data_IF_472916293035
#
_entry.id   IF_472916293035
#
_cell.length_a   1.000
_cell.length_b   1.000
_cell.length_c   1.000
_cell.angle_alpha   90.00
_cell.angle_beta   90.00
_cell.angle_gamma   90.00
#
_symmetry.space_group_name_H-M   'P 1'
#
loop_
_entity.id
_entity.type
_entity.pdbx_description
1 polymer ?
#
# COMPACT_ATOMS: atom_id res chain seq x y z
N UNK A 1 15.08 31.93 2.66
CA UNK A 1 14.05 32.60 1.36
C UNK A 1 14.58 32.21 0.06
N UNK A 2 13.00 32.03 -0.97
CA UNK A 2 12.61 31.68 -2.12
C UNK A 2 12.46 32.98 -2.88
N UNK A 3 13.01 33.05 -4.60
CA UNK A 3 12.37 34.15 -5.39
C UNK A 3 10.81 34.23 -5.28
N UNK A 4 10.22 35.34 -4.96
CA UNK A 4 8.99 35.23 -5.46
C UNK A 4 8.49 36.53 -6.15
N UNK A 5 8.39 36.93 -7.40
CA UNK A 5 8.39 38.14 -8.28
C UNK A 5 6.96 38.85 -7.57
N UNK A 6 7.15 39.61 -7.64
CA UNK A 6 5.58 40.83 -7.17
C UNK A 6 5.33 41.52 -8.49
N UNK A 7 4.62 42.29 -8.75
CA UNK A 7 4.07 43.06 -10.01
C UNK A 7 5.46 42.68 -10.79
N UNK A 8 5.75 41.60 -11.70
CA UNK A 8 7.13 41.79 -12.40
C UNK A 8 8.05 42.03 -12.08
N UNK A 9 8.38 42.79 -10.99
CA UNK A 9 9.51 42.98 -10.37
C UNK A 9 9.98 41.63 -9.52
N UNK A 10 11.54 41.51 -9.15
CA UNK A 10 12.09 40.11 -8.76
C UNK A 10 11.80 40.68 -7.00
N UNK A 11 11.63 39.87 -5.92
CA UNK A 11 11.30 40.02 -5.22
C UNK A 11 11.68 38.41 -4.21
N UNK A 12 11.87 38.72 -2.84
CA UNK A 12 12.47 37.87 -1.66
C UNK A 12 11.33 37.22 -1.15
N UNK A 13 10.58 36.07 -0.71
CA UNK A 13 9.84 35.88 0.20
C UNK A 13 10.64 34.86 1.09
N UNK A 14 10.34 35.40 2.61
CA UNK A 14 10.45 34.16 3.25
C UNK A 14 10.07 32.70 3.15
N UNK A 15 10.60 31.46 2.65
CA UNK A 15 10.42 30.22 2.44
C UNK A 15 9.99 29.40 3.73
N UNK A 16 11.34 28.94 4.78
CA UNK A 16 11.42 28.35 5.82
C UNK A 16 12.30 28.68 6.66
N UNK A 17 12.05 28.85 8.12
CA UNK A 17 13.35 29.23 8.81
C UNK A 17 14.13 28.00 8.93
N UNK A 18 15.32 28.57 9.05
CA UNK A 18 16.39 27.41 9.39
C UNK A 18 16.22 26.77 11.27
N UNK A 19 16.25 25.57 11.12
CA UNK A 19 16.56 24.60 12.52
C UNK A 19 18.29 24.50 12.90
N UNK A 20 18.99 24.52 13.48
CA UNK A 20 20.36 24.77 13.66
C UNK A 20 20.07 23.65 14.74
N UNK A 21 18.84 22.75 15.64
CA UNK A 21 18.97 22.27 16.62
C UNK A 21 18.59 21.16 15.91
N UNK A 22 18.74 20.81 14.49
CA UNK A 22 18.55 19.33 13.89
C UNK A 22 19.79 18.56 14.13
N UNK A 23 19.48 17.16 14.43
CA UNK A 23 20.16 16.28 14.67
C UNK A 23 19.74 14.65 13.69
N UNK A 24 20.71 14.27 13.57
CA UNK A 24 20.51 12.80 12.99
C UNK A 24 19.10 11.90 13.63
N UNK A 25 18.48 11.41 12.89
CA UNK A 25 17.32 10.12 13.12
C UNK A 25 18.19 8.66 13.97
N UNK A 26 18.00 8.71 14.84
CA UNK A 26 18.38 7.30 15.49
C UNK A 26 17.65 6.25 15.57
N UNK A 27 18.03 5.23 15.10
CA UNK A 27 17.05 3.88 15.77
C UNK A 27 17.84 2.89 16.72
N UNK A 28 17.14 2.70 17.38
CA UNK A 28 17.45 1.13 18.87
C UNK A 28 16.41 0.19 18.39
N UNK A 29 17.35 -1.05 17.96
CA UNK A 29 16.51 -1.83 17.09
C UNK A 29 16.80 -3.85 18.36
N UNK A 30 16.03 -4.01 18.39
CA UNK A 30 15.88 -5.49 19.65
C UNK A 30 15.63 -6.32 18.74
N UNK A 31 16.68 -7.70 18.71
CA UNK A 31 15.59 -8.82 17.92
C UNK A 31 16.43 -10.17 19.02
N UNK A 32 15.24 -11.36 18.80
CA UNK A 32 15.33 -12.61 19.31
C UNK A 32 15.02 -13.58 18.85
N UNK A 33 15.92 -14.44 18.12
CA UNK A 33 15.83 -15.37 17.13
C UNK A 33 15.60 -16.41 17.91
N UNK A 34 15.09 -17.66 16.93
CA UNK A 34 14.93 -18.85 17.60
C UNK A 34 15.25 -19.48 16.17
N UNK A 35 16.22 -20.90 16.06
CA UNK A 35 16.35 -21.15 14.96
C UNK A 35 16.90 -22.88 15.35
N UNK A 36 15.61 -23.50 14.86
CA UNK A 36 15.43 -24.75 14.72
C UNK A 36 15.55 -25.76 13.49
N UNK A 37 16.44 -26.51 13.53
CA UNK A 37 16.89 -28.04 12.26
C UNK A 37 16.34 -29.42 12.59
N UNK A 38 15.30 -29.84 11.83
CA UNK A 38 14.98 -31.49 11.81
C UNK A 38 15.25 -32.44 10.93
N UNK A 39 15.71 -33.52 11.27
CA UNK A 39 15.84 -34.33 10.55
C UNK A 39 17.48 -34.17 8.90
N UNK A 40 17.61 -32.90 8.91
CA UNK A 40 18.48 -32.09 8.28
C UNK A 40 17.11 -32.12 6.98
N UNK A 41 16.09 -31.81 6.73
CA UNK A 41 15.86 -31.57 6.06
C UNK A 41 14.35 -30.14 6.63
N UNK A 42 14.18 -30.05 7.62
CA UNK A 42 13.20 -29.05 8.01
C UNK A 42 13.89 -27.81 9.23
N UNK A 43 13.77 -26.27 8.33
CA UNK A 43 14.55 -25.49 8.93
C UNK A 43 13.62 -24.75 9.65
N UNK A 44 13.28 -24.15 10.60
CA UNK A 44 12.37 -23.16 11.21
C UNK A 44 13.61 -21.99 11.92
N UNK A 45 12.89 -20.73 11.35
CA UNK A 45 13.66 -19.59 11.66
C UNK A 45 12.20 -18.44 12.24
N UNK A 46 12.64 -18.23 13.89
CA UNK A 46 11.45 -17.16 14.09
C UNK A 46 12.09 -16.29 15.14
N UNK A 47 11.74 -15.06 14.43
CA UNK A 47 12.15 -13.48 15.09
C UNK A 47 11.17 -13.20 15.51
N UNK A 48 11.16 -12.35 16.73
CA UNK A 48 10.56 -11.30 16.99
C UNK A 48 11.73 -9.59 17.19
N UNK A 49 11.40 -8.88 16.33
CA UNK A 49 12.01 -7.57 16.06
C UNK A 49 11.35 -6.47 17.10
N UNK A 50 11.98 -5.85 17.35
CA UNK A 50 11.16 -4.12 18.10
C UNK A 50 12.27 -3.29 17.63
N UNK A 51 11.91 -2.24 16.86
CA UNK A 51 12.47 -0.88 16.52
C UNK A 51 11.92 0.41 16.96
N UNK A 52 12.86 1.01 17.63
CA UNK A 52 11.94 2.15 18.21
C UNK A 52 13.04 3.20 17.17
N UNK A 53 12.40 4.23 16.54
CA UNK A 53 12.99 5.31 15.97
C UNK A 53 12.82 6.38 16.75
N UNK A 54 13.82 7.46 16.91
CA UNK A 54 13.92 8.92 17.43
C UNK A 54 14.51 9.79 16.67
N UNK A 55 13.44 10.84 16.90
CA UNK A 55 14.17 11.76 16.43
C UNK A 55 13.75 12.02 14.76
N UNK A 56 12.88 11.53 14.25
CA UNK A 56 12.25 11.61 13.26
C UNK A 56 12.12 12.85 12.31
N UNK A 57 12.17 13.15 11.02
CA UNK A 57 12.57 14.34 10.38
C UNK A 57 11.08 14.74 9.98
N UNK A 58 10.51 15.54 10.36
CA UNK A 58 9.12 16.54 9.95
C UNK A 58 8.88 17.69 9.65
N UNK A 59 7.97 18.40 8.56
CA UNK A 59 7.55 19.14 8.45
C UNK A 59 6.70 19.48 9.08
N UNK A 60 6.66 20.40 10.01
CA UNK A 60 6.32 20.54 11.53
C UNK A 60 5.40 22.14 10.99
N UNK A 61 3.97 22.14 10.98
CA UNK A 61 3.42 23.14 10.58
C UNK A 61 3.17 24.49 11.70
N UNK A 62 4.11 25.60 11.30
CA UNK A 62 4.28 26.73 12.13
C UNK A 62 2.50 27.70 12.10
N UNK A 63 2.44 28.50 12.93
CA UNK A 63 1.07 29.35 13.13
C UNK A 63 1.41 30.05 11.72
N UNK A 64 0.36 30.42 10.81
CA UNK A 64 0.54 31.07 10.14
C UNK A 64 0.79 32.33 10.10
N UNK A 65 0.78 33.04 11.51
CA UNK A 65 1.34 35.00 11.97
C UNK A 65 2.72 34.82 11.89
N UNK A 66 3.54 33.28 11.85
CA UNK A 66 4.94 33.26 11.56
C UNK A 66 5.68 33.88 10.43
N UNK A 67 4.71 33.68 9.46
CA UNK A 67 5.48 33.98 7.80
C UNK A 67 5.91 33.26 7.46
N UNK A 68 5.98 31.87 8.05
CA UNK A 68 6.31 30.74 7.65
C UNK A 68 5.58 29.99 7.41
N UNK A 69 5.29 29.06 6.31
CA UNK A 69 4.24 27.61 6.60
C UNK A 69 4.45 26.50 7.34
N UNK A 70 5.80 26.17 7.34
CA UNK A 70 6.37 24.92 7.98
C UNK A 70 7.72 25.42 8.44
N UNK A 71 8.22 24.09 9.11
CA UNK A 71 9.78 24.10 9.69
C UNK A 71 10.16 22.59 10.40
N UNK A 72 11.79 22.04 9.61
CA UNK A 72 12.24 20.68 9.53
C UNK A 72 11.99 20.61 11.27
N UNK A 73 12.15 19.75 11.73
CA UNK A 73 13.02 18.90 12.91
C UNK A 73 12.72 17.51 13.49
N UNK A 74 13.47 17.44 14.19
CA UNK A 74 13.70 16.31 14.35
C UNK A 74 12.49 15.50 15.81
N UNK A 75 11.09 15.46 15.32
CA UNK A 75 10.25 15.47 15.93
C UNK A 75 8.89 14.75 15.64
N UNK A 76 9.15 13.11 16.72
CA UNK A 76 8.45 12.33 16.48
C UNK A 76 8.87 10.83 17.00
N UNK A 77 8.49 9.90 17.33
CA UNK A 77 8.91 8.64 17.64
C UNK A 77 8.26 7.55 16.97
N UNK A 78 8.50 6.55 16.19
CA UNK A 78 7.76 5.15 15.69
C UNK A 78 8.07 4.34 16.43
N UNK A 79 7.63 3.10 16.41
CA UNK A 79 8.06 1.62 17.03
C UNK A 79 7.44 1.22 15.64
N UNK A 80 8.17 0.47 15.02
CA UNK A 80 8.07 -0.71 14.06
C UNK A 80 8.94 -2.32 14.44
N UNK A 81 7.57 -2.91 15.09
CA UNK A 81 7.88 -4.48 15.32
C UNK A 81 6.81 -5.59 14.73
N UNK A 82 7.23 -6.79 14.90
CA UNK A 82 6.82 -8.03 14.10
C UNK A 82 7.28 -8.99 14.55
N UNK A 83 6.85 -10.16 13.91
CA UNK A 83 7.18 -11.36 14.25
C UNK A 83 7.90 -12.00 12.56
N UNK A 84 8.91 -12.77 12.37
CA UNK A 84 9.50 -13.02 10.97
C UNK A 84 9.26 -14.94 11.48
N UNK A 85 8.65 -15.34 10.32
CA UNK A 85 8.72 -16.87 10.05
C UNK A 85 9.27 -16.99 8.56
N UNK A 86 10.12 -17.84 8.85
CA UNK A 86 11.24 -18.79 7.97
C UNK A 86 10.88 -20.11 7.79
N UNK A 87 10.52 -20.86 6.57
CA UNK A 87 9.95 -22.46 7.18
C UNK A 87 10.90 -23.43 5.78
N UNK A 88 11.85 -23.43 5.85
CA UNK A 88 12.22 -24.23 4.83
C UNK A 88 12.40 -26.09 5.08
N UNK A 89 11.70 -26.58 4.09
CA UNK A 89 11.53 -28.00 3.57
C UNK A 89 12.10 -28.33 2.83
N UNK A 90 12.89 -29.28 2.63
CA UNK A 90 13.23 -30.27 1.65
C UNK A 90 12.53 -31.91 1.96
N UNK A 91 11.33 -31.47 0.85
CA UNK A 91 10.08 -32.42 0.70
C UNK A 91 10.64 -33.67 0.44
N UNK A 92 11.49 -33.75 -0.70
CA UNK A 92 11.49 -34.80 -1.44
C UNK A 92 12.54 -34.92 -1.82
N UNK A 93 13.95 -35.77 -1.03
CA UNK A 93 15.36 -35.38 -1.82
C UNK A 93 15.99 -36.66 -1.89
N UNK A 94 15.66 -36.96 -3.68
CA UNK A 94 16.01 -38.37 -4.31
C UNK A 94 16.88 -37.90 -5.61
N UNK A 95 17.88 -39.10 -5.93
CA UNK A 95 19.08 -38.47 -6.80
C UNK A 95 18.04 -37.93 -7.87
N UNK A 96 16.85 -38.67 -8.29
CA UNK A 96 16.18 -37.82 -9.76
C UNK A 96 15.28 -36.98 -9.37
N UNK A 97 14.56 -37.07 -8.09
CA UNK A 97 13.78 -35.48 -8.00
C UNK A 97 14.09 -35.24 -6.38
N UNK A 98 13.80 -33.75 -6.65
CA UNK A 98 13.91 -33.11 -5.77
C UNK A 98 13.00 -31.92 -5.52
N UNK A 99 12.62 -31.77 -4.41
CA UNK A 99 11.44 -30.64 -3.96
C UNK A 99 11.79 -29.68 -2.86
N UNK A 100 11.74 -28.70 -2.74
CA UNK A 100 12.11 -27.89 -2.04
C UNK A 100 10.83 -26.70 -1.89
N UNK A 101 10.65 -26.36 -0.64
CA UNK A 101 10.17 -25.50 -0.19
C UNK A 101 10.22 -24.41 0.73
N UNK A 102 10.49 -23.31 0.19
CA UNK A 102 10.70 -21.97 1.09
C UNK A 102 9.43 -20.78 1.56
N UNK A 103 8.89 -21.19 2.55
CA UNK A 103 7.99 -20.00 3.47
C UNK A 103 8.12 -19.16 3.99
N UNK A 104 7.62 -18.17 3.46
CA UNK A 104 8.28 -16.64 4.82
C UNK A 104 6.80 -16.26 5.33
N UNK A 105 6.60 -15.72 6.57
CA UNK A 105 5.50 -14.61 7.11
C UNK A 105 5.85 -13.89 8.10
N UNK A 106 5.66 -12.53 7.31
CA UNK A 106 6.37 -11.78 8.44
C UNK A 106 4.69 -10.65 9.02
N UNK A 107 5.13 -10.48 10.16
CA UNK A 107 3.97 -9.42 10.97
C UNK A 107 4.75 -8.04 10.52
N UNK A 108 3.91 -7.12 10.40
CA UNK A 108 4.60 -5.33 10.33
C UNK A 108 3.88 -4.54 11.14
N UNK A 109 4.09 -3.90 12.25
CA UNK A 109 3.37 -2.89 13.19
C UNK A 109 4.34 -2.03 12.99
N UNK A 110 3.88 -0.78 12.52
CA UNK A 110 4.59 0.76 13.03
C UNK A 110 3.31 1.68 13.28
N UNK A 111 3.91 2.10 14.21
CA UNK A 111 3.04 2.62 15.07
C UNK A 111 3.69 4.57 15.55
N UNK A 112 2.77 5.41 15.48
CA UNK A 112 3.16 6.75 16.12
C UNK A 112 3.36 6.81 17.86
N UNK A 113 4.85 6.64 18.47
CA UNK A 113 4.86 6.61 19.66
C UNK A 113 4.63 7.72 20.39
N UNK A 114 5.25 9.19 19.90
CA UNK A 114 5.01 10.82 20.13
C UNK A 114 4.98 11.33 19.26
N UNK A 115 4.53 12.65 19.09
CA UNK A 115 4.47 13.50 17.94
C UNK A 115 4.97 15.60 17.87
N UNK A 116 5.01 15.91 17.61
CA UNK A 116 5.33 17.26 17.96
C UNK A 116 4.20 18.12 18.81
N UNK A 117 4.39 19.23 19.58
CA UNK A 117 3.15 19.91 20.04
C UNK A 117 2.26 19.37 21.07
N UNK A 118 2.76 18.87 22.23
CA UNK A 118 1.79 17.63 22.97
C UNK A 118 1.20 16.67 22.27
N UNK A 119 1.61 16.22 21.22
CA UNK A 119 0.98 14.84 20.94
C UNK A 119 -0.16 15.73 19.94
N UNK A 120 -0.10 16.66 19.97
CA UNK A 120 -1.35 16.81 18.89
C UNK A 120 -1.69 16.64 17.05
N UNK A 121 -2.56 15.70 16.91
CA UNK A 121 -2.57 15.17 15.43
C UNK A 121 -2.07 16.35 14.13
N UNK A 122 -1.36 15.31 13.72
CA UNK A 122 -0.81 16.61 12.38
C UNK A 122 -1.58 16.02 11.04
N UNK A 123 -2.60 16.58 10.61
CA UNK A 123 -3.67 16.73 9.45
C UNK A 123 -2.66 17.67 8.40
N UNK A 124 -2.13 17.53 7.37
CA UNK A 124 -1.67 18.40 6.27
C UNK A 124 -3.24 18.60 5.62
N UNK A 125 -3.31 19.98 5.09
CA UNK A 125 -4.24 20.81 4.37
C UNK A 125 -4.46 20.04 3.77
N UNK A 126 -5.91 19.76 3.34
CA UNK A 126 -6.61 19.47 2.24
C UNK A 126 -5.68 17.32 2.01
N UNK A 127 -5.49 17.05 3.24
CA UNK A 127 -4.75 15.61 3.02
C UNK A 127 -5.76 14.79 3.93
N UNK A 128 -6.32 13.52 2.95
CA UNK A 128 -6.99 12.66 3.49
C UNK A 128 -6.16 11.68 4.59
N UNK A 129 -5.13 11.97 5.14
CA UNK A 129 -4.49 11.19 6.24
C UNK A 129 -4.06 11.89 7.34
N UNK A 130 -3.99 11.06 8.28
CA UNK A 130 -3.73 11.86 10.26
C UNK A 130 -1.92 11.26 10.37
N UNK A 131 -1.61 11.49 10.85
CA UNK A 131 -0.64 11.21 11.80
C UNK A 131 -1.14 11.57 13.08
N UNK A 132 -1.27 10.42 14.02
CA UNK A 132 -1.75 10.33 15.58
C UNK A 132 -1.34 9.66 16.16
N UNK A 133 -0.44 9.66 17.34
CA UNK A 133 0.05 8.90 18.99
C UNK A 133 -1.13 7.55 18.51
N UNK A 134 -0.29 6.28 18.84
CA UNK A 134 -0.93 4.81 18.69
C UNK A 134 -1.28 4.39 17.45
N UNK A 135 -1.47 5.70 16.11
CA UNK A 135 -1.90 4.74 15.08
C UNK A 135 -0.44 4.75 13.55
N UNK A 136 -1.26 4.25 12.83
CA UNK A 136 -0.08 4.07 11.96
C UNK A 136 0.49 5.50 11.55
N UNK A 137 1.52 5.82 10.67
CA UNK A 137 2.33 7.05 10.36
C UNK A 137 1.43 6.86 9.05
N UNK A 138 0.21 8.16 8.61
CA UNK A 138 -0.22 8.11 7.42
C UNK A 138 -1.26 7.56 7.50
N UNK A 139 -2.45 7.61 8.36
CA UNK A 139 -3.35 6.86 8.67
C UNK A 139 -4.31 7.56 7.76
N UNK A 140 -5.21 6.51 7.49
CA UNK A 140 -6.04 7.03 6.33
C UNK A 140 -7.54 7.95 7.48
N UNK A 141 -7.73 9.15 6.89
CA UNK A 141 -8.66 9.95 7.59
C UNK A 141 -9.90 10.40 6.88
N UNK A 142 -10.88 9.90 6.92
CA UNK A 142 -11.94 9.97 5.85
C UNK A 142 -13.30 9.94 6.65
N UNK A 143 -14.18 10.99 5.71
CA UNK A 143 -15.36 10.15 6.31
C UNK A 143 -16.08 8.99 6.07
N UNK A 144 -17.29 8.14 6.63
CA UNK A 144 -17.21 7.12 5.98
C UNK A 144 -18.71 7.41 4.84
N UNK A 145 -18.24 6.46 3.92
CA UNK A 145 -19.74 6.40 3.14
C UNK A 145 -20.63 5.10 3.47
N UNK A 146 -22.09 5.54 3.61
CA UNK A 146 -22.45 5.07 4.18
C UNK A 146 -23.59 3.90 2.53
N UNK A 147 -23.02 4.54 1.57
CA UNK A 147 -23.78 4.30 0.30
C UNK A 147 -25.14 4.86 -0.10
N UNK A 148 -26.14 4.50 -0.98
CA UNK A 148 -27.22 5.34 -1.70
C UNK A 148 -28.50 4.71 -1.29
N UNK A 149 -28.95 6.34 -0.47
CA UNK A 149 -30.82 6.37 -0.46
C UNK A 149 -31.33 5.76 -1.62
N UNK A 150 -31.91 4.89 -1.50
CA UNK A 150 -32.83 4.14 -2.41
C UNK A 150 -33.73 5.48 -2.86
N UNK A 151 -34.55 5.86 -2.06
CA UNK A 151 -35.47 6.85 -2.29
C UNK A 151 -35.06 8.22 -3.37
N UNK A 152 -34.05 8.62 -3.58
CA UNK A 152 -33.46 9.82 -4.00
C UNK A 152 -32.58 9.41 -4.45
N UNK A 153 -31.82 8.73 -4.63
CA UNK A 153 -30.55 8.29 -5.06
C UNK A 153 -29.43 9.21 -4.69
N UNK A 154 -29.43 9.81 -3.58
CA UNK A 154 -28.84 10.52 -2.60
C UNK A 154 -27.12 10.12 -2.31
N UNK A 155 -26.12 10.37 -2.10
CA UNK A 155 -25.01 9.84 -1.09
C UNK A 155 -25.16 9.90 -0.09
N UNK A 156 -24.89 8.81 1.19
CA UNK A 156 -25.02 8.91 2.26
C UNK A 156 -23.78 8.75 3.10
N UNK A 157 -23.41 9.32 4.17
CA UNK A 157 -22.63 9.19 4.69
C UNK A 157 -22.90 9.19 6.38
N UNK A 158 -21.89 8.62 6.99
CA UNK A 158 -22.09 8.53 8.40
C UNK A 158 -21.76 9.15 8.92
N UNK A 159 -22.24 9.93 10.39
CA UNK A 159 -21.89 11.09 10.34
C UNK A 159 -21.17 11.14 11.68
N UNK A 160 -20.50 10.15 12.51
CA UNK A 160 -19.80 9.85 13.69
C UNK A 160 -19.48 11.31 14.25
N UNK A 161 -20.69 11.98 14.80
CA UNK A 161 -20.57 12.97 15.96
C UNK A 161 -20.75 12.75 17.23
N UNK A 162 -20.25 13.24 18.28
CA UNK A 162 -20.57 12.74 19.66
C UNK A 162 -22.03 13.22 20.41
N UNK A 163 -22.32 12.49 21.27
CA UNK A 163 -23.48 12.91 21.52
C UNK A 163 -23.06 13.72 23.00
N UNK A 164 -24.49 14.20 23.32
CA UNK A 164 -23.91 15.22 24.43
C UNK A 164 -24.02 13.93 25.97
N UNK A 165 -23.81 12.50 26.32
CA UNK A 165 -23.96 11.58 26.87
C UNK A 165 -22.40 10.80 26.36
N UNK A 166 -21.36 11.08 25.36
CA UNK A 166 -20.65 10.90 25.17
C UNK A 166 -20.63 9.48 24.17
N UNK A 167 -21.56 9.32 23.63
CA UNK A 167 -22.32 7.92 22.38
C UNK A 167 -21.57 8.74 21.03
N UNK A 168 -21.22 7.98 19.97
CA UNK A 168 -21.05 8.53 19.03
C UNK A 168 -21.87 8.45 18.12
N UNK A 169 -22.86 9.35 17.61
CA UNK A 169 -23.67 9.12 16.15
C UNK A 169 -23.12 8.46 15.03
N UNK A 170 -23.79 7.29 15.08
CA UNK A 170 -23.16 6.64 13.65
C UNK A 170 -24.58 6.64 12.35
N UNK A 171 -25.52 7.44 13.03
CA UNK A 171 -26.89 7.80 11.76
C UNK A 171 -26.62 8.13 10.17
N UNK A 172 -27.26 8.05 9.39
CA UNK A 172 -26.78 8.40 8.11
C UNK A 172 -27.17 9.43 7.52
N UNK A 173 -26.33 10.37 6.85
CA UNK A 173 -27.18 11.80 6.41
C UNK A 173 -26.41 12.40 4.99
N UNK A 174 -27.31 12.50 4.14
CA UNK A 174 -27.03 13.21 3.20
C UNK A 174 -26.38 14.24 2.76
N UNK A 175 -26.36 15.29 4.20
CA UNK A 175 -25.08 16.48 4.09
C UNK A 175 -24.05 15.99 4.72
N UNK A 176 -22.82 15.64 3.64
CA UNK A 176 -21.23 15.01 4.15
C UNK A 176 -20.95 16.38 5.62
N UNK A 177 -21.54 17.98 5.20
CA UNK A 177 -20.39 18.95 6.35
C UNK A 177 -21.63 18.55 7.60
N UNK A 178 -22.06 17.45 8.18
CA UNK A 178 -22.51 17.27 9.37
C UNK A 178 -21.55 15.59 9.96
N UNK A 179 -21.11 15.43 8.72
CA UNK A 179 -20.31 14.09 9.01
C UNK A 179 -18.77 14.48 9.77
N UNK A 180 -18.24 13.86 10.33
CA UNK A 180 -16.99 13.49 10.52
C UNK A 180 -16.15 12.80 10.37
N UNK A 181 -14.92 13.06 9.86
CA UNK A 181 -13.50 12.13 9.40
C UNK A 181 -12.95 11.28 10.79
N UNK A 182 -12.89 10.16 9.91
CA UNK A 182 -12.44 9.35 11.18
C UNK A 182 -11.20 8.31 10.75
N UNK A 183 -10.51 8.16 11.86
CA UNK A 183 -9.44 6.96 10.91
C UNK A 183 -10.22 5.70 10.81
N UNK A 184 -9.81 5.20 9.23
CA UNK A 184 -10.59 4.34 8.61
C UNK A 184 -9.98 3.13 7.69
N UNK A 185 -8.38 3.13 7.85
CA UNK A 185 -7.77 2.50 7.18
C UNK A 185 -6.38 2.83 7.44
N UNK A 186 -5.38 2.04 7.37
CA UNK A 186 -3.51 2.30 6.89
C UNK A 186 -2.90 1.98 5.59
N UNK A 187 -2.19 2.26 4.91
CA UNK A 187 -1.53 2.04 4.14
C UNK A 187 -0.20 0.98 3.91
N UNK A 188 -0.09 0.46 4.76
CA UNK A 188 1.08 -0.33 5.15
C UNK A 188 -0.09 -2.29 4.98
N UNK A 189 0.89 -3.22 4.49
CA UNK A 189 0.78 -4.15 5.22
C UNK A 189 1.07 -4.74 6.31
N UNK A 190 0.08 -5.24 6.80
CA UNK A 190 0.05 -5.84 8.22
C UNK A 190 0.87 -7.46 8.37
N UNK A 191 0.68 -8.12 7.52
CA UNK A 191 1.49 -9.59 7.12
C UNK A 191 1.46 -9.52 5.96
N UNK A 192 2.74 -9.88 5.48
CA UNK A 192 2.88 -10.35 4.44
C UNK A 192 3.68 -12.16 4.40
N UNK A 193 3.45 -12.72 2.90
CA UNK A 193 3.85 -14.04 2.78
C UNK A 193 4.40 -14.14 1.47
N UNK A 194 5.28 -15.29 1.62
CA UNK A 194 6.00 -15.56 0.25
C UNK A 194 6.29 -17.00 0.37
N UNK A 195 5.46 -17.83 -0.54
CA UNK A 195 5.79 -19.65 -1.11
C UNK A 195 6.48 -19.54 -2.19
N UNK A 196 7.74 -20.24 -1.94
CA UNK A 196 8.68 -20.53 -3.31
C UNK A 196 8.78 -21.96 -3.27
N UNK A 197 8.59 -22.27 -4.59
CA UNK A 197 8.30 -23.96 -3.94
C UNK A 197 9.92 -24.20 -5.56
N UNK A 198 10.65 -25.11 -5.56
CA UNK A 198 11.90 -25.38 -6.04
C UNK A 198 11.84 -27.12 -6.69
N UNK A 199 10.89 -27.24 -7.79
CA UNK A 199 11.00 -28.61 -7.65
C UNK A 199 12.06 -29.01 -8.98
N UNK A 200 13.00 -30.13 -9.06
CA UNK A 200 14.10 -30.68 -9.94
C UNK A 200 13.77 -32.34 -10.53
N UNK A 201 13.51 -32.53 -11.58
CA UNK A 201 13.34 -33.78 -12.05
C UNK A 201 13.93 -33.96 -13.66
N UNK A 202 14.97 -35.01 -12.95
CA UNK A 202 15.85 -35.79 -14.56
C UNK A 202 16.08 -34.55 -15.49
N UNK A 203 16.96 -33.28 -15.22
CA UNK A 203 16.97 -32.50 -16.22
C UNK A 203 16.08 -31.23 -16.02
N UNK A 204 14.93 -31.67 -15.83
CA UNK A 204 13.62 -30.24 -15.89
C UNK A 204 13.74 -29.98 -14.36
N UNK A 205 13.67 -28.37 -14.56
CA UNK A 205 13.29 -27.54 -13.12
C UNK A 205 12.18 -26.49 -13.33
N UNK A 206 11.74 -26.61 -12.03
CA UNK A 206 10.60 -25.88 -12.12
C UNK A 206 10.60 -25.09 -10.85
N UNK A 207 10.71 -23.68 -10.72
CA UNK A 207 10.58 -22.72 -9.32
C UNK A 207 8.71 -21.83 -9.77
N UNK A 208 8.47 -22.04 -8.95
CA UNK A 208 7.44 -20.62 -8.67
C UNK A 208 7.27 -20.06 -7.07
N UNK A 209 7.19 -19.05 -6.92
CA UNK A 209 6.81 -18.11 -6.06
C UNK A 209 5.59 -17.50 -5.98
N UNK A 210 4.83 -16.97 -5.05
CA UNK A 210 3.77 -16.81 -4.56
C UNK A 210 4.08 -15.74 -3.78
N UNK A 211 3.69 -14.66 -3.70
CA UNK A 211 4.04 -13.17 -2.41
C UNK A 211 2.30 -13.08 -2.52
N UNK A 212 1.72 -12.94 -1.31
CA UNK A 212 0.80 -11.90 -0.57
C UNK A 212 0.38 -11.26 0.10
N UNK A 213 0.19 -10.05 0.80
CA UNK A 213 0.07 -9.05 1.08
C UNK A 213 -0.97 -8.59 1.89
N UNK A 214 -1.45 -8.71 3.22
CA UNK A 214 -3.09 -8.14 4.26
C UNK A 214 -2.63 -6.93 4.84
N UNK A 215 -4.19 -6.12 4.91
CA UNK A 215 -3.90 -5.45 5.91
C UNK A 215 -3.86 -3.88 5.81
N UNK A 216 -3.37 -3.54 4.54
CA UNK A 216 -3.12 -2.28 3.88
C UNK A 216 -4.51 -2.00 3.05
N UNK A 217 -4.42 -0.74 3.17
CA UNK A 217 -5.70 0.22 2.07
C UNK A 217 -4.73 1.05 1.01
N UNK A 218 -5.85 1.27 -0.23
CA UNK A 218 -5.20 2.04 -1.25
C UNK A 218 -6.79 2.63 -1.36
N UNK A 219 -6.32 4.85 -1.30
CA UNK A 219 -7.29 5.11 -1.39
C UNK A 219 -6.99 5.58 -2.95
N UNK A 220 -7.60 5.93 -3.89
CA UNK A 220 -8.12 6.24 -5.34
C UNK A 220 -8.58 7.88 -5.52
N UNK A 221 -7.78 8.53 -5.04
CA UNK A 221 -7.99 9.64 -5.41
C UNK A 221 -8.95 10.39 -6.90
N UNK A 222 -8.06 9.17 -7.35
CA UNK A 222 -8.84 9.82 -8.81
C UNK A 222 -9.91 9.66 -9.03
N UNK A 223 -10.58 8.48 -8.11
CA UNK A 223 -12.04 8.55 -8.14
C UNK A 223 -12.68 9.68 -7.82
N UNK A 224 -12.82 10.95 -7.23
CA UNK A 224 -13.24 11.68 -7.46
C UNK A 224 -13.60 12.38 -8.64
N UNK A 225 -13.03 12.03 -9.81
CA UNK A 225 -13.08 12.74 -11.06
C UNK A 225 -13.60 11.46 -11.77
N UNK A 226 -12.66 10.38 -12.01
CA UNK A 226 -13.32 9.31 -13.08
C UNK A 226 -14.68 8.47 -12.35
N UNK A 227 -14.68 8.20 -11.06
CA UNK A 227 -16.28 7.55 -10.20
C UNK A 227 -16.66 8.50 -9.84
N UNK A 228 -17.19 9.69 -10.78
CA UNK A 228 -17.78 10.92 -10.43
C UNK A 228 -19.34 10.96 -10.23
N UNK A 229 -20.29 10.12 -11.28
CA UNK A 229 -21.45 10.02 -11.86
C UNK A 229 -21.46 11.31 -12.51
N UNK A 230 -20.40 11.54 -13.04
CA UNK A 230 -20.93 13.26 -14.06
C UNK A 230 -20.74 14.64 -13.77
N UNK A 231 -20.07 14.23 -12.21
CA UNK A 231 -19.43 15.71 -11.80
C UNK A 231 -18.36 16.37 -12.47
N UNK A 232 -17.50 15.52 -13.10
CA UNK A 232 -16.44 15.66 -13.89
C UNK A 232 -16.66 15.15 -15.06
N UNK A 233 -15.53 16.13 -16.41
CA UNK A 233 -15.01 15.70 -17.66
C UNK A 233 -14.71 14.36 -18.29
N UNK A 234 -13.66 13.81 -16.71
CA UNK A 234 -12.89 12.40 -17.65
C UNK A 234 -13.74 11.20 -17.97
N UNK A 235 -13.00 10.67 -18.69
CA UNK A 235 -14.26 9.13 -18.44
C UNK A 235 -14.46 8.25 -17.79
N UNK A 236 -15.66 8.29 -17.38
CA UNK A 236 -16.00 7.48 -16.27
C UNK A 236 -15.65 5.84 -16.33
N UNK A 237 -15.36 5.23 -14.99
CA UNK A 237 -15.37 4.07 -14.39
C UNK A 237 -16.11 3.27 -14.94
N UNK A 238 -16.38 1.88 -14.93
CA UNK A 238 -17.20 1.08 -15.63
C UNK A 238 -18.50 1.00 -14.51
N UNK A 239 -17.98 0.60 -12.95
CA UNK A 239 -18.91 1.03 -12.44
C UNK A 239 -20.40 1.40 -12.31
N UNK A 240 -19.91 3.01 -12.63
CA UNK A 240 -20.92 4.09 -12.75
C UNK A 240 -22.34 3.66 -13.89
N UNK A 241 -22.03 2.81 -14.35
CA UNK A 241 -23.27 2.02 -15.53
C UNK A 241 -24.56 1.30 -14.25
N UNK A 242 -23.73 0.93 -12.91
CA UNK A 242 -24.63 0.61 -11.70
C UNK A 242 -25.59 1.56 -11.24
N UNK A 243 -25.10 3.06 -11.25
CA UNK A 243 -25.60 4.49 -10.67
C UNK A 243 -27.37 4.14 -10.59
N UNK A 244 -27.85 4.36 -9.47
CA UNK A 244 -29.14 5.02 -8.99
C UNK A 244 -30.21 5.72 -10.06
N UNK A 245 -31.03 4.90 -10.25
CA UNK A 245 -31.67 5.85 -11.68
C UNK A 245 -33.43 5.67 -11.08
N UNK A 246 -34.18 5.15 -10.30
CA UNK A 246 -35.22 5.35 -9.62
C UNK A 246 -35.35 4.39 -8.10
N UNK A 247 -36.61 5.11 -7.96
CA UNK A 247 -37.23 5.13 -6.41
C UNK A 247 -37.03 3.69 -6.23
N UNK A 248 -36.49 2.76 -5.09
CA UNK A 248 -36.50 1.43 -4.76
C UNK A 248 -34.69 1.02 -5.80
N UNK A 249 -34.00 1.41 -6.34
CA UNK A 249 -32.78 1.15 -6.66
C UNK A 249 -32.02 0.68 -5.71
N UNK A 250 -31.07 -0.07 -5.40
CA UNK A 250 -30.73 -0.80 -4.18
C UNK A 250 -28.96 -0.48 -4.98
N UNK A 251 -28.32 0.04 -5.10
CA UNK A 251 -26.81 0.32 -5.49
C UNK A 251 -25.49 1.13 -4.49
N UNK A 252 -24.51 0.87 -4.56
CA UNK A 252 -23.81 1.63 -3.64
C UNK A 252 -23.41 3.21 -4.84
N UNK A 253 -23.66 3.34 -5.79
CA UNK A 253 -23.28 4.75 -6.92
C UNK A 253 -24.61 5.20 -6.90
N UNK A 254 -24.07 6.66 -6.59
CA UNK A 254 -25.43 7.64 -6.50
C UNK A 254 -26.03 8.09 -7.88
N UNK A 255 -26.48 8.68 -7.41
CA UNK A 255 -27.73 8.81 -8.90
C UNK A 255 -26.49 9.92 -9.21
N UNK A 256 -26.55 9.69 -10.99
CA UNK A 256 -25.54 10.93 -11.85
C UNK A 256 -26.13 12.14 -12.00
N UNK A 257 -25.47 13.35 -11.61
CA UNK A 257 -25.90 14.29 -11.59
C UNK A 257 -24.77 15.41 -12.05
N UNK A 258 -24.96 15.89 -13.17
CA UNK A 258 -24.17 16.56 -13.37
C UNK A 258 -23.51 18.30 -13.03
N UNK A 259 -22.40 18.27 -12.47
CA UNK A 259 -22.29 19.18 -11.87
C UNK A 259 -22.81 18.94 -10.43
N UNK A 260 -23.08 18.23 -10.40
CA UNK A 260 -24.22 18.49 -8.89
C UNK A 260 -23.58 17.73 -7.45
N UNK A 261 -22.69 17.57 -7.40
CA UNK A 261 -21.53 16.78 -6.95
C UNK A 261 -21.84 15.81 -5.63
N UNK A 262 -22.75 15.42 -6.13
CA UNK A 262 -23.55 13.58 -5.29
C UNK A 262 -22.58 12.82 -5.23
N UNK A 263 -21.78 12.65 -3.88
CA UNK A 263 -21.20 11.69 -3.51
C UNK A 263 -19.03 11.70 -4.00
N UNK A 264 -18.77 13.21 -4.60
CA UNK A 264 -17.62 13.11 -5.19
C UNK A 264 -16.48 13.50 -4.11
N UNK A 265 -17.23 13.70 -2.87
CA UNK A 265 -16.47 14.20 -1.82
C UNK A 265 -15.32 13.37 -0.90
N UNK A 266 -14.04 13.59 -0.31
CA UNK A 266 -13.34 12.73 0.07
C UNK A 266 -13.95 11.82 1.06
N UNK A 267 -13.62 10.25 0.73
CA UNK A 267 -14.45 9.43 1.68
C UNK A 267 -13.79 8.10 1.42
N UNK A 268 -14.57 6.75 2.34
CA UNK A 268 -14.15 6.14 2.37
C UNK A 268 -14.90 4.96 0.83
N UNK A 269 -15.60 6.04 0.53
CA UNK A 269 -16.20 5.68 -1.10
C UNK A 269 -15.12 5.07 -2.07
N UNK A 270 -13.99 5.98 -1.86
CA UNK A 270 -12.69 5.65 -2.75
C UNK A 270 -11.72 4.76 -2.14
N UNK A 271 -11.60 4.37 -0.90
CA UNK A 271 -10.98 3.47 -0.25
C UNK A 271 -11.60 2.23 -0.29
N UNK A 272 -9.92 1.58 -0.88
CA UNK A 272 -10.31 -0.14 -0.96
C UNK A 272 -9.14 -0.94 0.07
N UNK A 273 -9.65 -2.23 0.52
CA UNK A 273 -8.73 -3.21 1.04
C UNK A 273 -7.98 -3.37 0.09
N UNK A 274 -6.23 -3.24 0.04
CA UNK A 274 -5.39 -3.76 -1.01
C UNK A 274 -4.98 -5.35 -0.78
N UNK A 275 -6.10 -6.22 -0.23
CA UNK A 275 -5.51 -7.52 0.29
C UNK A 275 -5.20 -8.18 -1.38
N UNK A 276 -4.19 -8.88 -1.47
CA UNK A 276 -3.98 -9.99 -2.60
C UNK A 276 -2.33 -11.29 -2.36
N UNK A 277 -3.10 -12.08 -3.35
CA UNK A 277 -1.71 -12.66 -3.38
C UNK A 277 -1.55 -12.94 -4.88
N UNK A 278 -0.28 -13.08 -5.28
CA UNK A 278 0.26 -12.77 -6.75
C UNK A 278 1.75 -13.95 -6.96
N UNK A 279 0.94 -14.71 -8.13
CA UNK A 279 2.34 -15.40 -8.60
C UNK A 279 3.35 -14.19 -9.26
N UNK A 280 4.12 -14.32 -8.72
CA UNK A 280 5.66 -13.62 -8.67
C UNK A 280 6.57 -13.37 -10.03
N UNK A 281 6.69 -14.84 -9.68
CA UNK A 281 7.68 -15.60 -10.96
C UNK A 281 7.50 -16.88 -10.92
N UNK A 282 7.30 -17.34 -12.21
CA UNK A 282 7.26 -18.83 -12.49
C UNK A 282 8.34 -18.80 -13.63
N UNK A 283 8.80 -20.23 -13.54
CA UNK A 283 10.05 -20.43 -14.18
C UNK A 283 10.14 -22.04 -14.39
N UNK A 284 9.76 -22.05 -15.92
CA UNK A 284 10.08 -23.63 -15.90
C UNK A 284 11.54 -24.25 -17.10
N UNK A 285 12.30 -24.79 -16.76
CA UNK A 285 13.43 -25.31 -17.04
C UNK A 285 14.01 -26.67 -17.92
N UNK A 286 14.53 -26.83 -18.98
CA UNK A 286 15.14 -28.08 -19.09
C UNK A 286 16.60 -27.98 -19.32
N UNK A 287 17.16 -28.77 -18.78
CA UNK A 287 19.28 -29.18 -18.60
C UNK A 287 18.76 -29.76 -19.47
N UNK A 288 20.30 -29.89 -21.04
CA UNK A 288 20.38 -31.22 -21.95
C UNK A 288 21.25 -31.86 -21.28
N UNK A 289 20.94 -33.22 -21.06
CA UNK A 289 22.05 -33.97 -20.65
C UNK A 289 23.47 -33.97 -21.02
N UNK A 290 24.39 -34.13 -20.41
CA UNK A 290 25.94 -34.43 -21.01
C UNK A 290 26.51 -34.88 -22.36
N UNK A 291 25.63 -36.33 -22.13
CA UNK A 291 25.23 -37.36 -23.50
C UNK A 291 25.31 -36.61 -24.83
N UNK A 292 24.08 -35.72 -24.78
CA UNK A 292 23.29 -35.09 -25.34
C UNK A 292 23.94 -34.13 -25.98
N UNK A 293 25.10 -33.17 -25.28
CA UNK A 293 26.05 -32.41 -25.65
C UNK A 293 27.03 -32.51 -26.79
N UNK A 294 27.74 -34.08 -26.78
CA UNK A 294 28.59 -34.59 -27.66
C UNK A 294 30.19 -33.61 -27.49
N UNK A 295 30.60 -33.68 -28.64
CA UNK A 295 32.33 -33.10 -28.92
C UNK A 295 31.81 -31.72 -29.00
N UNK A 296 30.79 -30.86 -28.63
CA UNK A 296 30.58 -29.51 -28.96
C UNK A 296 30.81 -28.49 -28.31
N UNK A 297 32.00 -28.86 -27.64
CA UNK A 297 32.42 -27.84 -26.83
C UNK A 297 32.08 -27.17 -25.75
N UNK A 298 30.92 -27.74 -25.11
CA UNK A 298 29.46 -27.40 -24.46
C UNK A 298 29.55 -27.65 -23.22
N UNK A 299 29.86 -27.23 -21.88
CA UNK A 299 29.71 -27.85 -20.75
C UNK A 299 28.09 -27.95 -20.33
N UNK A 300 27.11 -26.90 -21.06
CA UNK A 300 25.57 -26.86 -20.46
C UNK A 300 25.00 -26.42 -21.10
N UNK A 301 23.86 -27.02 -21.69
CA UNK A 301 22.75 -25.83 -22.60
C UNK A 301 21.31 -25.84 -21.75
N UNK A 302 20.29 -25.35 -21.40
CA UNK A 302 19.27 -25.13 -20.81
C UNK A 302 18.54 -24.09 -21.47
N UNK A 303 17.80 -24.81 -21.89
CA UNK A 303 15.99 -24.22 -22.71
C UNK A 303 15.24 -23.51 -21.28
N UNK A 304 14.41 -22.47 -21.23
CA UNK A 304 13.73 -22.13 -19.97
C UNK A 304 12.95 -21.41 -20.03
N UNK A 305 11.37 -21.36 -19.89
CA UNK A 305 10.24 -20.08 -19.90
C UNK A 305 10.29 -19.58 -18.44
N UNK A 306 10.90 -18.40 -18.49
CA UNK A 306 9.71 -17.37 -17.37
C UNK A 306 8.98 -16.33 -17.57
N UNK A 307 8.03 -16.15 -16.45
CA UNK A 307 7.30 -15.52 -16.08
C UNK A 307 7.23 -14.73 -15.24
N UNK A 308 6.66 -13.45 -15.27
CA UNK A 308 6.59 -12.26 -14.42
C UNK A 308 5.14 -12.15 -13.62
N UNK A 309 4.47 -11.61 -12.79
CA UNK A 309 3.19 -11.38 -12.63
C UNK A 309 2.03 -11.73 -13.58
N UNK A 310 2.12 -12.98 -13.44
CA UNK A 310 1.20 -14.29 -14.82
C UNK A 310 -0.30 -13.71 -13.76
N UNK A 311 -0.58 -13.79 -12.49
CA UNK A 311 -1.71 -13.77 -11.55
C UNK A 311 -1.31 -13.40 -10.44
N UNK A 312 -2.46 -12.80 -10.20
CA UNK A 312 -2.56 -12.02 -9.26
C UNK A 312 -4.42 -12.34 -8.81
N UNK A 313 -4.33 -12.96 -7.58
CA UNK A 313 -5.99 -12.82 -6.69
C UNK A 313 -6.16 -11.72 -5.89
N UNK A 314 -6.96 -11.06 -5.98
CA UNK A 314 -7.54 -9.66 -4.88
C UNK A 314 -9.08 -9.27 -4.77
N UNK A 315 -9.44 -8.63 -4.20
CA UNK A 315 -10.62 -8.18 -4.37
C UNK A 315 -10.63 -6.49 -4.53
N UNK A 316 -9.24 -6.13 -4.86
CA UNK A 316 -8.97 -4.30 -5.20
C UNK A 316 -10.05 -4.49 -6.58
N UNK A 317 -10.46 -3.37 -6.30
CA UNK A 317 -11.35 -2.89 -7.50
C UNK A 317 -10.86 -1.99 -8.26
N UNK A 318 -9.23 -1.49 -8.06
CA UNK A 318 -8.78 -0.80 -8.96
C UNK A 318 -7.83 -1.57 -9.56
N UNK A 319 -6.49 -1.13 -10.64
CA UNK A 319 -6.00 -1.84 -11.64
C UNK A 319 -4.90 -2.93 -10.99
N UNK A 320 -4.41 -2.42 -9.77
CA UNK A 320 -3.41 -3.17 -8.89
C UNK A 320 -3.07 -2.99 -7.59
N UNK A 321 -3.00 -3.88 -6.88
CA UNK A 321 -3.40 -3.88 -5.29
C UNK A 321 -2.19 -3.22 -4.90
N UNK A 322 -0.90 -3.26 -5.39
CA UNK A 322 0.32 -2.87 -5.06
C UNK A 322 0.33 -1.33 -6.16
N UNK A 323 -0.57 -0.55 -6.56
CA UNK A 323 -0.51 0.76 -7.00
C UNK A 323 -0.04 1.54 -6.05
N UNK A 324 1.12 2.26 -6.62
CA UNK A 324 1.36 3.83 -6.08
C UNK A 324 1.53 5.09 -7.10
N UNK A 325 0.80 6.30 -6.30
CA UNK A 325 0.49 7.13 -6.89
C UNK A 325 2.28 7.68 -7.76
N UNK A 326 2.08 7.39 -9.31
CA UNK A 326 3.31 7.91 -10.06
C UNK A 326 4.14 9.15 -10.04
N UNK A 327 3.33 10.34 -10.58
CA UNK A 327 3.16 11.37 -10.45
C UNK A 327 3.58 12.79 -9.26
N UNK A 328 3.46 11.83 -7.74
CA UNK A 328 3.79 12.36 -6.95
C UNK A 328 5.91 12.26 -6.18
N UNK A 329 6.33 13.82 -6.11
CA UNK A 329 7.27 13.92 -5.86
C UNK A 329 7.54 14.05 -4.31
N UNK A 330 8.25 13.23 -3.55
CA UNK A 330 9.07 13.44 -2.22
C UNK A 330 8.19 12.85 -0.90
N UNK A 331 7.56 11.51 -1.34
CA UNK A 331 7.20 10.43 -0.23
C UNK A 331 5.52 10.69 0.03
N UNK A 332 5.19 11.28 -0.67
CA UNK A 332 4.16 11.52 -0.64
C UNK A 332 3.18 10.65 -1.36
N UNK A 333 2.00 9.88 -1.40
CA UNK A 333 1.62 9.14 -2.57
C UNK A 333 1.47 7.54 -1.49
N UNK A 334 1.88 7.59 -0.54
CA UNK A 334 2.04 6.01 -0.12
C UNK A 334 0.41 5.46 0.12
N UNK A 335 -0.40 4.37 -0.25
CA UNK A 335 -1.56 3.74 -0.16
C UNK A 335 -2.70 4.80 -1.01
N UNK A 336 -2.36 5.45 -2.06
CA UNK A 336 -2.86 6.78 -2.54
C UNK A 336 -2.59 6.20 -4.36
N UNK A 337 -3.55 5.74 -4.71
CA UNK A 337 -3.81 5.65 -6.68
C UNK A 337 -4.60 6.92 -7.38
N UNK A 338 -3.74 7.12 -8.85
CA UNK A 338 -4.35 8.28 -9.15
C UNK A 338 -3.12 8.26 -10.41
N UNK A 339 -4.61 7.40 -11.18
CA UNK A 339 -4.49 6.45 -12.43
C UNK A 339 -3.35 6.29 -12.96
N UNK A 340 -2.58 5.10 -11.64
CA UNK A 340 -1.60 4.83 -11.81
C UNK A 340 -1.37 3.31 -13.21
N UNK A 341 -0.59 3.12 -13.38
CA UNK A 341 -0.50 1.99 -14.39
C UNK A 341 0.12 0.52 -13.59
N UNK A 342 -1.05 -0.70 -13.54
CA UNK A 342 -0.74 -1.81 -13.33
C UNK A 342 0.65 -2.01 -13.96
N UNK A 343 1.82 -2.91 -12.96
CA UNK A 343 3.02 -3.61 -13.56
C UNK A 343 2.89 -4.58 -14.53
N UNK A 344 3.20 -4.48 -15.65
CA UNK A 344 3.35 -5.37 -17.09
C UNK A 344 3.82 -6.98 -16.41
N UNK A 345 2.79 -7.64 -17.16
CA UNK A 345 3.00 -9.22 -17.36
C UNK A 345 4.25 -9.53 -18.34
N UNK A 346 5.30 -10.09 -17.88
CA UNK A 346 6.26 -10.52 -18.62
C UNK A 346 6.83 -12.08 -19.16
N UNK A 347 6.58 -12.38 -20.24
CA UNK A 347 6.74 -14.02 -20.53
C UNK A 347 8.07 -13.67 -21.02
N UNK A 348 9.03 -14.75 -21.23
CA UNK A 348 10.49 -14.57 -21.98
C UNK A 348 10.90 -16.33 -22.50
N UNK A 349 11.32 -16.22 -23.08
CA UNK A 349 11.93 -17.71 -23.53
C UNK A 349 13.31 -17.50 -23.70
N UNK A 350 14.41 -18.50 -22.97
CA UNK A 350 15.38 -18.14 -22.98
C UNK A 350 16.01 -19.59 -23.22
N UNK A 351 17.34 -19.40 -23.53
CA UNK A 351 18.39 -20.21 -23.78
C UNK A 351 19.73 -19.96 -22.82
N UNK A 352 20.55 -20.98 -21.82
CA UNK A 352 21.79 -20.63 -21.57
C UNK A 352 22.51 -21.58 -22.09
N UNK A 353 23.81 -21.05 -22.02
CA UNK A 353 25.05 -22.35 -22.71
C UNK A 353 26.21 -21.88 -22.41
N UNK A 354 26.94 -23.21 -21.80
CA UNK A 354 27.90 -22.39 -20.77
C UNK A 354 29.12 -23.23 -22.08
N UNK A 355 29.97 -23.03 -21.88
CA UNK A 355 31.02 -24.00 -23.08
C UNK A 355 32.34 -24.32 -21.89
#
# INVERSE_FOLDING_TARGET
>A
YQPNPYNLKSGLTFYQAGNNDLTWEKSTQSDFGLEIGFLNRITLEADYYQKDTDGLLFEVPLPISSGAATVNKNIGKIRSNGFEFTLNTKNIDTENFKWNTSFNLTTNQSKIKSLPNDNADVVATGSYTINRVGEYISSFYLVEYAGVDPKNGNALFIKNTTNPDGTIDRSATSEYSEAKRTIVGNPFPTLMSGLTNTITYKGFDFTFTFQGEWGASIYNSAGTYQSSAGDYFDNQTADQLNRWQKDGDITNVPQARFQGSNGTQESTRYLDKSDFVRLRNLTLGYTLPKQALGETGMSSVRVYFTGVNLLTFTNYKGFDPEARRDDAGGGFGIGEDFYSAPPARTMALGININF
#
